data_IF_965291682726
#
_entry.id   IF_965291682726
#
_cell.length_a   1.000
_cell.length_b   1.000
_cell.length_c   1.000
_cell.angle_alpha   90.00
_cell.angle_beta   90.00
_cell.angle_gamma   90.00
#
_symmetry.space_group_name_H-M   'P 1'
#
loop_
_entity.id
_entity.type
_entity.pdbx_description
1 polymer ?
#
# COMPACT_ATOMS: atom_id res chain seq x y z
N UNK A 1 28.71 -7.49 -0.13
CA UNK A 1 29.17 -6.55 -0.74
C UNK A 1 28.46 -5.54 0.45
N UNK A 2 29.11 -4.65 1.02
CA UNK A 2 28.82 -3.97 2.21
C UNK A 2 27.77 -3.16 2.54
N UNK A 3 27.08 -3.12 3.18
CA UNK A 3 25.87 -2.25 3.67
C UNK A 3 26.77 -1.57 4.81
N UNK A 4 26.70 -0.16 4.63
CA UNK A 4 27.32 0.84 6.36
C UNK A 4 26.29 0.81 7.07
N UNK A 5 26.26 0.19 7.53
CA UNK A 5 25.51 0.53 9.24
C UNK A 5 25.72 2.06 9.31
N UNK A 6 24.66 3.04 9.22
CA UNK A 6 24.12 3.97 9.59
C UNK A 6 23.87 4.41 11.22
N UNK A 7 24.63 4.65 11.98
CA UNK A 7 24.40 4.39 13.17
C UNK A 7 23.73 6.01 13.79
N UNK A 8 22.49 5.22 14.52
CA UNK A 8 21.72 6.34 15.14
C UNK A 8 21.40 7.48 16.06
N UNK A 9 22.80 7.13 16.34
CA UNK A 9 23.80 8.66 17.36
C UNK A 9 23.61 9.68 16.01
N UNK A 10 24.73 9.72 14.77
CA UNK A 10 24.85 10.08 13.81
C UNK A 10 23.40 10.78 12.63
N UNK A 11 22.74 10.54 12.65
CA UNK A 11 21.24 11.11 12.00
C UNK A 11 20.76 11.95 13.23
N UNK A 12 20.67 11.40 14.55
CA UNK A 12 20.29 12.86 15.65
C UNK A 12 21.23 13.35 15.87
N UNK A 13 22.61 13.68 15.71
CA UNK A 13 23.69 14.81 15.99
C UNK A 13 23.32 15.74 14.49
N UNK A 14 23.18 14.86 13.09
CA UNK A 14 22.85 15.70 11.94
C UNK A 14 21.81 16.48 11.98
N UNK A 15 20.79 16.05 12.46
CA UNK A 15 19.42 17.14 12.80
C UNK A 15 19.57 17.90 14.00
N UNK A 16 20.60 17.71 15.12
CA UNK A 16 20.14 18.71 16.02
C UNK A 16 21.49 19.38 15.19
N UNK A 17 22.67 19.45 14.94
CA UNK A 17 23.70 20.07 13.83
C UNK A 17 22.69 21.16 13.31
N UNK A 18 21.79 20.45 11.90
CA UNK A 18 21.11 21.38 10.91
C UNK A 18 20.13 22.43 11.96
N UNK A 19 19.11 22.17 12.99
CA UNK A 19 19.11 22.71 13.79
C UNK A 19 20.07 24.21 14.31
N UNK A 20 20.73 23.64 15.07
CA UNK A 20 21.68 24.80 15.02
C UNK A 20 22.33 25.82 14.42
N UNK A 21 22.77 25.43 12.80
CA UNK A 21 22.81 26.09 11.84
C UNK A 21 22.12 27.24 11.58
N UNK A 22 20.62 26.01 11.41
CA UNK A 22 19.20 27.37 10.82
C UNK A 22 19.15 28.37 11.87
N UNK A 23 19.10 28.08 13.72
CA UNK A 23 19.48 28.79 14.85
C UNK A 23 20.37 30.35 14.79
N UNK A 24 21.41 29.93 14.13
CA UNK A 24 22.50 31.15 13.58
C UNK A 24 22.79 31.64 12.54
N UNK A 25 22.34 31.03 11.13
CA UNK A 25 21.77 31.79 10.15
C UNK A 25 20.77 33.40 10.67
N UNK A 26 19.58 32.61 11.45
CA UNK A 26 18.57 33.87 11.48
C UNK A 26 19.04 34.99 12.11
N UNK A 27 20.61 34.75 13.17
CA UNK A 27 20.91 36.27 13.47
C UNK A 27 21.64 36.95 12.81
N UNK A 28 22.27 37.22 11.94
CA UNK A 28 23.32 37.79 10.76
C UNK A 28 22.96 38.22 9.92
N UNK A 29 21.56 39.02 9.63
CA UNK A 29 21.32 39.64 8.11
C UNK A 29 20.62 41.02 8.72
N UNK A 30 21.21 41.65 9.45
CA UNK A 30 20.66 42.91 9.96
C UNK A 30 21.97 43.72 9.98
N UNK A 31 22.10 44.26 8.74
CA UNK A 31 23.04 45.64 8.39
C UNK A 31 23.90 45.30 7.14
N UNK A 32 23.96 45.51 5.95
CA UNK A 32 24.82 46.00 5.15
C UNK A 32 23.95 46.36 3.76
N UNK A 33 23.71 47.68 3.63
CA UNK A 33 23.24 48.34 2.50
C UNK A 33 24.43 48.66 1.92
N UNK A 34 24.48 48.32 0.51
CA UNK A 34 25.51 48.75 -0.65
C UNK A 34 24.76 48.77 -1.59
N UNK A 35 24.56 49.43 -2.54
CA UNK A 35 24.78 49.40 -4.26
C UNK A 35 25.30 48.47 -4.75
N UNK A 36 24.83 47.91 -5.46
CA UNK A 36 25.77 47.83 -7.13
C UNK A 36 24.62 47.17 -8.07
N UNK A 37 24.52 48.01 -8.73
CA UNK A 37 23.68 48.57 -10.26
C UNK A 37 24.66 47.06 -11.66
N UNK A 38 23.91 45.80 -11.50
CA UNK A 38 24.30 45.05 -12.04
C UNK A 38 22.94 44.65 -12.89
N UNK A 39 23.30 44.39 -14.22
CA UNK A 39 21.51 44.00 -15.15
C UNK A 39 21.24 42.26 -14.68
N UNK A 40 20.52 42.24 -14.02
CA UNK A 40 19.97 40.85 -14.06
C UNK A 40 19.00 40.87 -14.30
N UNK A 41 19.03 39.67 -15.49
CA UNK A 41 17.95 39.24 -16.65
C UNK A 41 17.47 38.55 -15.52
N UNK A 42 16.27 38.82 -15.00
CA UNK A 42 15.69 37.61 -14.39
C UNK A 42 14.90 37.21 -15.96
N UNK A 43 15.11 35.71 -15.43
CA UNK A 43 14.80 34.70 -16.31
C UNK A 43 13.32 34.08 -15.44
N UNK A 44 12.60 34.95 -16.28
CA UNK A 44 11.19 34.34 -15.87
C UNK A 44 11.01 32.83 -16.28
N UNK A 45 11.20 31.80 -15.24
CA UNK A 45 10.56 30.58 -16.03
C UNK A 45 9.50 30.35 -16.62
N UNK A 46 9.57 29.90 -17.91
CA UNK A 46 8.86 29.89 -18.85
C UNK A 46 7.78 28.33 -18.34
N UNK A 47 6.54 28.98 -17.69
CA UNK A 47 5.62 28.25 -16.85
C UNK A 47 4.83 27.50 -18.35
N UNK A 48 5.59 27.59 -19.40
CA UNK A 48 4.73 26.40 -19.78
C UNK A 48 4.91 24.32 -19.66
N UNK A 49 3.46 24.16 -19.97
CA UNK A 49 3.86 22.80 -19.28
C UNK A 49 4.77 21.71 -20.03
N UNK A 50 5.83 21.39 -19.16
CA UNK A 50 6.46 20.40 -19.59
C UNK A 50 7.88 21.20 -19.81
N UNK A 51 7.94 22.01 -19.78
CA UNK A 51 9.54 22.29 -20.52
C UNK A 51 10.73 21.88 -19.73
N UNK A 52 11.24 21.68 -18.31
CA UNK A 52 12.11 21.48 -17.47
C UNK A 52 12.07 20.11 -16.76
N UNK A 53 11.77 19.27 -17.29
CA UNK A 53 12.24 17.70 -16.68
C UNK A 53 13.30 17.69 -15.94
N UNK A 54 14.02 17.44 -15.08
CA UNK A 54 15.33 17.10 -14.24
C UNK A 54 15.92 15.68 -14.68
N UNK A 55 16.94 15.95 -14.24
CA UNK A 55 17.43 14.64 -14.21
C UNK A 55 17.77 14.35 -12.65
N UNK A 56 17.65 12.41 -12.65
CA UNK A 56 18.31 11.85 -11.10
C UNK A 56 19.32 12.47 -10.59
N UNK A 57 20.31 13.31 -10.79
CA UNK A 57 21.63 14.07 -10.45
C UNK A 57 21.17 15.26 -9.72
N UNK A 58 20.36 16.00 -10.72
CA UNK A 58 19.46 17.24 -10.12
C UNK A 58 18.23 17.29 -9.18
N UNK A 59 17.87 16.34 -8.63
CA UNK A 59 17.18 16.04 -8.05
C UNK A 59 17.46 16.08 -6.29
N UNK A 60 16.35 16.64 -5.33
CA UNK A 60 17.10 16.43 -3.73
C UNK A 60 17.45 14.98 -3.70
N UNK A 61 17.67 14.66 -2.47
CA UNK A 61 18.60 13.19 -2.14
C UNK A 61 17.40 12.55 -1.70
N UNK A 62 16.32 12.54 -1.28
CA UNK A 62 15.28 12.46 -0.73
C UNK A 62 14.48 11.57 -1.77
N UNK A 63 14.55 12.66 -2.58
CA UNK A 63 14.14 12.24 -4.48
C UNK A 63 14.96 11.67 -5.22
N UNK A 64 16.21 10.99 -4.81
CA UNK A 64 16.70 10.33 -5.88
C UNK A 64 16.88 8.61 -4.92
N UNK A 65 15.53 7.94 -5.23
CA UNK A 65 14.89 6.73 -4.80
C UNK A 65 15.50 5.60 -5.45
N UNK A 66 15.90 5.46 -6.96
CA UNK A 66 15.62 4.46 -8.37
C UNK A 66 17.54 5.10 -8.93
N UNK A 67 18.29 4.92 -8.41
CA UNK A 67 19.78 5.09 -8.96
C UNK A 67 19.69 4.92 -10.69
N UNK A 68 18.54 3.69 -11.31
CA UNK A 68 18.79 3.73 -12.53
C UNK A 68 17.59 4.29 -13.68
N UNK A 69 16.74 5.18 -12.79
CA UNK A 69 16.33 6.16 -13.83
C UNK A 69 16.76 7.62 -13.96
N UNK A 70 17.23 8.05 -14.71
CA UNK A 70 18.10 8.94 -15.33
C UNK A 70 17.03 10.32 -15.57
N UNK A 71 16.41 10.02 -16.11
CA UNK A 71 15.48 11.64 -16.21
C UNK A 71 14.47 11.43 -16.10
N UNK A 72 13.29 12.34 -16.53
CA UNK A 72 12.11 12.76 -16.38
C UNK A 72 11.25 12.93 -15.21
N UNK A 73 12.19 13.92 -14.54
CA UNK A 73 11.81 14.32 -13.03
C UNK A 73 11.11 15.68 -13.17
N UNK A 74 10.19 15.71 -12.28
CA UNK A 74 9.34 16.79 -12.69
C UNK A 74 10.51 18.10 -11.06
N UNK A 75 10.82 19.09 -11.55
CA UNK A 75 11.38 19.72 -10.04
C UNK A 75 10.10 20.05 -9.09
N UNK A 76 10.46 20.44 -8.41
CA UNK A 76 10.09 21.02 -6.87
C UNK A 76 9.15 21.87 -7.23
N UNK A 77 7.71 21.59 -6.95
CA UNK A 77 6.32 22.34 -7.42
C UNK A 77 5.68 22.56 -6.15
N UNK A 78 4.54 23.99 -6.61
CA UNK A 78 3.75 24.30 -5.92
C UNK A 78 2.74 23.35 -5.71
N UNK A 79 1.45 23.74 -5.19
CA UNK A 79 0.87 22.77 -5.28
C UNK A 79 0.08 22.83 -6.99
N UNK A 80 -0.65 23.86 -6.54
CA UNK A 80 -1.03 23.49 -8.24
C UNK A 80 -0.32 22.98 -9.45
N UNK A 81 1.32 23.18 -9.24
CA UNK A 81 1.82 23.18 -10.15
C UNK A 81 1.99 20.90 -10.13
N UNK A 82 1.96 20.50 -9.22
CA UNK A 82 1.43 19.04 -8.78
C UNK A 82 0.20 18.55 -9.22
N UNK A 83 -0.38 19.57 -9.63
CA UNK A 83 -1.45 19.94 -10.11
C UNK A 83 -1.66 19.16 -11.41
N UNK A 84 -1.06 20.51 -11.96
CA UNK A 84 -0.97 20.47 -13.67
C UNK A 84 0.43 19.69 -14.30
N UNK A 85 0.93 19.05 -13.09
CA UNK A 85 1.43 18.14 -14.19
C UNK A 85 1.05 16.54 -14.30
N UNK A 86 -0.52 16.95 -14.08
CA UNK A 86 -1.30 15.44 -14.21
C UNK A 86 -1.48 15.64 -16.43
N UNK A 87 -1.07 17.12 -16.76
CA UNK A 87 -1.37 17.42 -18.26
C UNK A 87 -0.25 17.07 -19.03
N UNK A 88 1.02 16.68 -18.28
CA UNK A 88 2.23 16.58 -19.10
C UNK A 88 2.86 15.18 -18.89
N UNK A 89 3.80 14.53 -19.81
CA UNK A 89 4.55 13.09 -19.20
C UNK A 89 6.09 13.64 -18.84
N UNK A 90 5.88 12.98 -17.24
CA UNK A 90 6.81 12.42 -16.38
C UNK A 90 7.14 11.23 -16.18
N UNK A 91 8.14 11.25 -15.11
CA UNK A 91 8.42 9.28 -14.70
C UNK A 91 7.63 9.00 -13.57
N UNK A 92 6.86 9.90 -13.16
CA UNK A 92 5.83 9.60 -12.33
C UNK A 92 3.75 9.41 -13.07
N UNK A 93 4.25 9.76 -14.37
CA UNK A 93 2.66 9.98 -14.62
C UNK A 93 1.66 8.86 -15.01
N UNK A 94 2.73 7.68 -14.92
CA UNK A 94 2.09 6.13 -15.02
C UNK A 94 1.34 5.70 -13.89
N UNK A 95 2.89 5.74 -12.64
CA UNK A 95 2.25 5.65 -11.33
C UNK A 95 0.95 6.34 -10.82
N UNK A 96 0.87 7.41 -11.36
CA UNK A 96 -0.13 8.51 -11.13
C UNK A 96 -1.54 7.71 -11.51
N UNK A 97 -1.92 7.78 -12.98
CA UNK A 97 -2.84 7.30 -13.98
C UNK A 97 -3.15 5.67 -13.09
N UNK A 98 -2.40 4.75 -13.32
CA UNK A 98 -2.40 3.29 -12.51
C UNK A 98 -2.79 3.11 -11.58
N UNK A 99 -3.03 4.10 -10.57
CA UNK A 99 -4.23 4.22 -9.27
C UNK A 99 -5.20 4.99 -9.46
N UNK A 100 -5.17 6.43 -10.27
CA UNK A 100 -6.70 7.47 -10.40
C UNK A 100 -7.78 6.42 -10.67
N UNK A 101 -7.39 5.55 -11.87
CA UNK A 101 -8.23 4.59 -12.19
C UNK A 101 -9.02 3.94 -11.64
N UNK A 102 -8.24 2.79 -10.46
CA UNK A 102 -8.78 1.92 -9.72
C UNK A 102 -9.42 2.73 -8.90
N UNK A 103 -9.53 3.48 -8.85
CA UNK A 103 -10.20 4.71 -7.34
C UNK A 103 -11.93 4.87 -7.96
N UNK A 104 -12.02 5.18 -9.44
CA UNK A 104 -13.24 5.53 -9.69
C UNK A 104 -13.61 4.17 -10.12
N UNK A 105 -13.15 3.05 -10.72
CA UNK A 105 -13.70 1.71 -11.09
C UNK A 105 -14.23 1.53 -9.49
N UNK A 106 -13.15 1.24 -8.47
CA UNK A 106 -14.25 0.97 -7.53
C UNK A 106 -15.24 1.37 -6.82
N UNK A 107 -15.06 2.67 -6.51
CA UNK A 107 -15.98 3.61 -5.86
C UNK A 107 -17.80 3.37 -6.90
N UNK A 108 -17.66 3.22 -7.82
CA UNK A 108 -18.56 2.76 -8.83
C UNK A 108 -19.44 1.75 -8.62
N UNK A 109 -18.50 0.54 -8.75
CA UNK A 109 -18.69 -0.84 -9.11
C UNK A 109 -18.62 -1.76 -7.81
N UNK A 110 -17.73 -1.74 -6.70
CA UNK A 110 -17.87 -2.65 -5.64
C UNK A 110 -19.22 -1.96 -4.44
N UNK A 111 -19.82 -1.08 -4.50
CA UNK A 111 -20.80 -0.96 -3.35
C UNK A 111 -21.83 -1.83 -4.13
N UNK A 112 -21.90 -1.67 -5.04
CA UNK A 112 -23.37 -2.54 -5.94
C UNK A 112 -23.16 -3.91 -5.73
N UNK A 113 -22.26 -4.60 -5.27
CA UNK A 113 -21.96 -6.22 -4.83
C UNK A 113 -21.97 -6.56 -4.05
N UNK A 114 -21.70 -5.74 -2.82
CA UNK A 114 -21.82 -5.96 -1.87
C UNK A 114 -23.13 -6.64 -0.81
N UNK A 115 -23.38 -7.53 -0.38
CA UNK A 115 -24.48 -7.73 0.92
C UNK A 115 -24.95 -7.08 2.00
N UNK A 116 -25.25 -5.48 1.36
CA UNK A 116 -25.44 -4.29 2.67
C UNK A 116 -26.92 -4.80 3.56
N UNK A 117 -27.79 -5.82 2.27
CA UNK A 117 -29.30 -5.87 3.48
C UNK A 117 -28.75 -6.77 4.16
N UNK A 118 -27.38 -7.68 4.43
CA UNK A 118 -27.31 -8.91 5.32
C UNK A 118 -26.48 -7.97 6.50
N UNK A 119 -27.47 -8.14 7.93
CA UNK A 119 -26.60 -6.87 8.90
C UNK A 119 -25.43 -7.38 9.43
N UNK A 120 -25.59 -8.88 9.56
CA UNK A 120 -23.66 -9.45 9.82
C UNK A 120 -22.53 -9.11 9.07
N UNK A 121 -22.91 -8.85 8.46
CA UNK A 121 -22.09 -8.77 6.98
C UNK A 121 -21.26 -7.04 6.32
N UNK A 122 -22.04 -6.13 6.88
CA UNK A 122 -22.26 -4.82 6.55
C UNK A 122 -20.98 -4.65 7.11
N UNK A 123 -20.38 -4.80 8.14
CA UNK A 123 -18.75 -4.34 8.70
C UNK A 123 -17.92 -5.02 7.45
N UNK A 124 -17.97 -6.64 7.26
CA UNK A 124 -17.13 -7.12 6.06
C UNK A 124 -16.87 -6.30 4.90
N UNK A 125 -18.51 -5.98 4.32
CA UNK A 125 -18.61 -4.80 3.52
C UNK A 125 -17.73 -3.93 3.53
N UNK A 126 -17.86 -2.92 4.30
CA UNK A 126 -16.92 -2.02 5.02
C UNK A 126 -15.60 -2.24 4.52
N UNK A 127 -15.31 -2.97 5.49
CA UNK A 127 -13.63 -3.91 5.49
C UNK A 127 -13.17 -4.00 3.83
N UNK A 128 -13.81 -4.49 2.73
CA UNK A 128 -13.63 -4.57 1.55
C UNK A 128 -13.54 -3.22 0.75
N UNK A 129 -14.67 -2.80 1.42
CA UNK A 129 -14.51 -1.61 0.29
C UNK A 129 -13.48 -0.44 0.24
N UNK A 130 -12.82 -0.29 1.77
CA UNK A 130 -12.00 0.49 2.54
C UNK A 130 -10.73 0.17 2.14
N UNK A 131 -10.43 -1.33 2.27
CA UNK A 131 -9.46 -2.26 1.94
C UNK A 131 -9.59 -2.30 0.54
N UNK A 132 -10.08 -2.02 -0.08
CA UNK A 132 -10.20 -1.79 -1.97
C UNK A 132 -9.91 -0.53 -2.32
N UNK A 133 -9.75 0.27 -1.75
CA UNK A 133 -9.64 1.67 -2.32
C UNK A 133 -8.58 2.47 -1.88
N UNK A 134 -8.15 1.98 -0.44
CA UNK A 134 -7.40 2.69 0.40
C UNK A 134 -5.19 2.58 -0.39
N UNK A 135 -4.84 1.68 -0.73
CA UNK A 135 -3.68 1.52 -1.56
C UNK A 135 -3.75 2.68 -2.55
N UNK A 136 -4.76 2.46 -3.54
CA UNK A 136 -4.93 3.77 -4.91
C UNK A 136 -4.91 4.39 -4.34
N UNK A 137 -5.74 5.47 -3.20
CA UNK A 137 -5.77 6.72 -2.59
C UNK A 137 -4.43 7.34 -2.00
N UNK A 138 -4.14 6.41 -1.38
CA UNK A 138 -2.96 6.89 -0.41
C UNK A 138 -0.80 7.32 -1.82
N UNK A 139 -1.28 5.80 -2.58
CA UNK A 139 -0.79 5.94 -3.88
C UNK A 139 -0.91 7.04 -4.59
N UNK A 140 -1.84 7.79 -5.01
CA UNK A 140 -2.17 8.79 -5.73
C UNK A 140 -1.79 9.67 -5.39
N UNK A 141 -1.86 9.99 -3.47
CA UNK A 141 -1.58 11.24 -3.15
C UNK A 141 -0.18 11.57 -3.22
N UNK A 142 0.54 10.46 -2.77
CA UNK A 142 1.80 10.18 -2.27
C UNK A 142 2.83 10.79 -4.09
N UNK A 143 2.27 9.88 -5.18
CA UNK A 143 2.70 10.04 -6.64
C UNK A 143 2.38 11.41 -7.04
N UNK A 144 1.28 12.10 -6.50
CA UNK A 144 1.22 13.62 -7.60
C UNK A 144 2.02 14.52 -6.62
N UNK A 145 2.08 14.66 -5.18
CA UNK A 145 2.44 15.31 -4.09
C UNK A 145 3.57 15.75 -3.81
N UNK A 146 4.34 14.18 -3.94
CA UNK A 146 6.08 13.81 -3.54
C UNK A 146 7.07 14.89 -3.95
N UNK A 147 6.77 15.50 -5.22
CA UNK A 147 7.48 16.19 -5.63
C UNK A 147 7.26 18.14 -5.06
N UNK A 148 6.28 18.53 -3.85
CA UNK A 148 6.01 19.76 -3.44
C UNK A 148 7.01 20.69 -2.64
N UNK A 149 7.38 21.65 -3.03
CA UNK A 149 7.72 22.24 -2.60
C UNK A 149 7.98 22.77 -0.77
N UNK A 150 7.19 21.92 -0.47
CA UNK A 150 7.08 21.91 1.11
C UNK A 150 8.20 21.43 2.34
N UNK A 151 9.20 20.96 1.10
CA UNK A 151 10.18 19.92 2.13
C UNK A 151 9.83 18.82 2.56
N UNK A 152 11.22 17.87 2.83
CA UNK A 152 11.50 16.76 2.91
C UNK A 152 10.19 16.06 4.23
N UNK A 153 9.69 16.42 5.14
CA UNK A 153 8.69 15.95 5.81
C UNK A 153 7.17 16.07 5.40
N UNK A 154 7.09 16.91 4.70
CA UNK A 154 5.79 16.23 3.45
C UNK A 154 5.94 15.23 2.70
N UNK A 155 6.86 14.96 2.25
CA UNK A 155 7.43 14.14 1.12
C UNK A 155 7.66 12.46 2.34
N UNK A 156 7.90 12.71 3.41
CA UNK A 156 8.12 11.45 4.28
C UNK A 156 6.34 10.91 5.07
N UNK A 157 5.47 12.25 4.76
CA UNK A 157 4.35 12.01 5.81
C UNK A 157 3.28 11.46 4.82
N UNK A 158 3.86 11.86 2.97
CA UNK A 158 2.75 11.64 2.15
C UNK A 158 3.29 9.71 2.09
N UNK A 159 4.38 9.53 1.62
CA UNK A 159 4.89 8.03 2.17
C UNK A 159 4.16 7.17 3.20
N UNK A 160 3.98 7.49 4.20
CA UNK A 160 3.56 7.26 4.93
C UNK A 160 1.82 7.21 5.10
N UNK A 161 1.44 7.77 4.75
CA UNK A 161 0.14 7.75 3.68
C UNK A 161 0.07 6.66 2.82
N UNK A 162 0.68 6.19 2.13
CA UNK A 162 1.01 5.52 1.17
C UNK A 162 0.85 4.54 1.57
N UNK A 163 1.94 3.71 2.45
CA UNK A 163 2.18 2.99 3.45
C UNK A 163 1.11 2.44 4.30
N UNK A 164 0.01 3.24 4.84
CA UNK A 164 -1.47 2.99 5.91
C UNK A 164 -2.35 2.39 4.39
N UNK A 165 -2.23 2.97 3.41
CA UNK A 165 -2.91 2.80 2.36
C UNK A 165 -2.72 1.04 2.12
N UNK A 166 -1.74 0.49 2.14
CA UNK A 166 -0.89 -0.99 2.07
C UNK A 166 -1.45 -1.42 2.87
N UNK A 167 -1.11 -0.69 4.17
CA UNK A 167 -1.48 -1.53 5.96
C UNK A 167 -3.07 -2.09 5.51
N UNK A 168 -3.99 -0.86 5.36
CA UNK A 168 -5.41 -0.84 4.83
C UNK A 168 -6.26 -1.73 4.63
N UNK A 169 -5.51 -2.33 3.50
CA UNK A 169 -5.58 -3.01 2.14
C UNK A 169 -5.31 -4.51 2.57
N UNK A 170 -3.96 -4.90 3.57
CA UNK A 170 -3.58 -5.71 3.63
C UNK A 170 -4.78 -6.25 5.28
N UNK A 171 -4.59 -5.45 6.02
CA UNK A 171 -5.71 -6.04 7.18
C UNK A 171 -7.50 -5.82 7.00
N UNK A 172 -8.04 -4.86 6.49
CA UNK A 172 -9.47 -4.69 6.07
C UNK A 172 -9.81 -5.71 5.12
N UNK A 173 -9.09 -5.61 4.00
CA UNK A 173 -9.36 -5.92 2.63
C UNK A 173 -9.24 -7.35 2.87
N UNK A 174 -8.76 -8.23 3.23
CA UNK A 174 -8.11 -9.39 3.93
C UNK A 174 -9.22 -10.36 4.79
N UNK A 175 -9.97 -9.43 5.48
CA UNK A 175 -10.77 -9.60 6.50
C UNK A 175 -12.26 -10.70 5.70
N UNK A 176 -13.09 -10.10 4.96
CA UNK A 176 -13.53 -11.22 4.51
C UNK A 176 -12.98 -12.10 4.45
N UNK A 177 -12.05 -12.67 3.75
CA UNK A 177 -11.16 -13.87 3.10
C UNK A 177 -11.05 -14.63 4.47
N UNK A 178 -10.02 -14.14 5.61
CA UNK A 178 -10.24 -14.75 7.05
C UNK A 178 -11.44 -14.91 7.60
N UNK A 179 -12.18 -14.15 7.54
CA UNK A 179 -13.98 -14.42 8.50
C UNK A 179 -14.41 -15.91 7.54
N UNK A 180 -14.67 -16.08 6.39
CA UNK A 180 -15.02 -16.53 5.23
C UNK A 180 -14.23 -18.61 5.85
N UNK A 181 -12.90 -17.97 5.68
CA UNK A 181 -12.12 -19.46 6.02
C UNK A 181 -12.50 -19.98 7.32
N UNK A 182 -12.46 -19.37 8.33
CA UNK A 182 -12.76 -19.99 9.94
C UNK A 182 -14.35 -19.94 10.24
N UNK A 183 -15.31 -19.31 9.02
CA UNK A 183 -16.48 -19.03 9.29
C UNK A 183 -17.28 -20.84 10.33
N UNK A 184 -17.28 -21.34 9.38
CA UNK A 184 -17.85 -22.89 10.49
C UNK A 184 -17.21 -23.36 11.37
N UNK A 185 -16.39 -23.21 12.03
CA UNK A 185 -15.28 -23.60 12.81
C UNK A 185 -16.00 -23.35 13.77
N UNK A 186 -15.25 -24.01 15.12
CA UNK A 186 -15.86 -23.92 16.55
C UNK A 186 -15.59 -22.58 16.76
N UNK A 187 -16.28 -21.97 17.39
CA UNK A 187 -16.41 -20.18 18.13
C UNK A 187 -15.57 -20.12 19.09
N UNK A 188 -14.51 -20.84 19.22
CA UNK A 188 -13.22 -20.43 19.85
C UNK A 188 -12.43 -20.52 18.90
N UNK A 189 -12.22 -21.33 18.34
CA UNK A 189 -11.23 -21.45 17.61
C UNK A 189 -10.66 -20.02 16.01
N UNK A 190 -12.53 -20.16 15.76
CA UNK A 190 -12.59 -18.44 14.54
C UNK A 190 -12.19 -17.48 15.41
N UNK A 191 -12.59 -17.27 16.92
CA UNK A 191 -12.71 -16.01 17.45
C UNK A 191 -10.51 -15.51 17.71
N UNK A 192 -10.48 -16.68 17.95
CA UNK A 192 -8.73 -16.78 17.75
C UNK A 192 -8.21 -16.61 16.72
N UNK A 193 -8.51 -17.23 15.64
CA UNK A 193 -7.84 -16.81 14.21
C UNK A 193 -8.16 -15.74 14.18
N UNK A 194 -9.44 -15.08 14.23
CA UNK A 194 -9.84 -13.40 13.42
C UNK A 194 -8.62 -12.22 14.56
N UNK A 195 -9.01 -12.66 15.92
CA UNK A 195 -7.87 -11.84 16.78
C UNK A 195 -6.71 -12.21 16.78
N UNK A 196 -5.88 -13.24 16.30
CA UNK A 196 -4.63 -13.46 16.45
C UNK A 196 -4.45 -12.44 14.71
N UNK A 197 -4.97 -12.61 13.37
CA UNK A 197 -4.75 -12.03 12.97
C UNK A 197 -4.72 -10.08 12.94
N UNK A 198 -5.97 -9.84 13.25
CA UNK A 198 -6.09 -8.24 13.57
C UNK A 198 -4.81 -7.85 14.45
N UNK A 199 -4.28 -8.73 15.54
CA UNK A 199 -2.68 -8.31 16.47
C UNK A 199 -1.95 -8.32 15.62
N UNK A 200 -1.44 -9.23 14.43
CA UNK A 200 -0.42 -9.10 13.94
C UNK A 200 -0.30 -8.30 12.64
N UNK A 201 -1.65 -8.10 12.75
CA UNK A 201 -2.04 -6.58 11.55
C UNK A 201 -1.75 -5.15 12.15
N UNK A 202 -2.09 -5.04 13.72
CA UNK A 202 -1.62 -4.24 13.92
C UNK A 202 -0.05 -3.78 14.66
N UNK A 203 0.44 -4.84 14.86
CA UNK A 203 1.88 -5.51 14.87
C UNK A 203 2.51 -4.64 13.37
N UNK A 204 2.18 -4.95 12.56
CA UNK A 204 2.31 -4.39 11.22
C UNK A 204 2.12 -3.47 11.01
N UNK A 205 1.38 -2.58 11.54
CA UNK A 205 1.19 -1.10 11.22
C UNK A 205 1.87 -0.59 12.04
N UNK A 206 2.23 -0.65 13.48
CA UNK A 206 3.25 -0.13 14.19
C UNK A 206 4.47 -0.41 13.59
N UNK A 207 5.02 -1.23 12.93
CA UNK A 207 6.74 -1.47 12.29
C UNK A 207 6.33 -0.68 11.21
N UNK A 208 5.01 -0.33 9.90
CA UNK A 208 5.12 0.12 8.52
C UNK A 208 5.75 1.78 9.56
N UNK A 209 4.89 1.94 10.65
CA UNK A 209 5.08 3.48 10.56
C UNK A 209 6.53 3.70 11.45
N UNK A 210 7.22 3.33 11.90
CA UNK A 210 8.45 3.13 12.42
C UNK A 210 9.74 2.91 11.59
N UNK A 211 10.17 2.10 10.73
CA UNK A 211 10.18 1.66 10.13
C UNK A 211 11.14 2.92 9.26
N UNK A 212 12.54 2.57 9.32
CA UNK A 212 13.59 3.33 8.73
C UNK A 212 14.13 3.23 7.51
N UNK A 213 13.97 1.55 6.92
CA UNK A 213 14.61 1.40 5.64
C UNK A 213 13.69 0.77 4.38
N UNK A 214 13.63 0.96 3.40
CA UNK A 214 12.74 0.11 2.54
C UNK A 214 12.68 -1.07 3.00
N UNK A 215 13.40 -2.03 3.13
CA UNK A 215 12.96 -3.53 3.44
C UNK A 215 12.66 -3.52 4.85
N UNK A 216 12.70 -2.42 6.18
CA UNK A 216 11.80 -2.67 7.31
C UNK A 216 10.07 -2.78 7.13
N UNK A 217 10.20 -1.90 5.94
CA UNK A 217 8.93 -1.47 5.56
C UNK A 217 7.99 -2.56 4.51
N UNK A 218 8.82 -3.01 4.06
CA UNK A 218 8.37 -4.44 3.18
C UNK A 218 8.17 -5.53 4.51
N UNK A 219 9.22 -5.73 5.49
CA UNK A 219 9.22 -6.69 5.72
C UNK A 219 7.86 -6.90 7.03
N UNK A 220 7.18 -5.93 7.44
CA UNK A 220 6.77 -5.27 8.59
C UNK A 220 4.88 -5.97 7.84
N UNK A 221 4.65 -6.58 6.76
CA UNK A 221 3.93 -7.23 6.20
C UNK A 221 3.83 -8.58 6.70
N UNK A 222 5.05 -9.28 6.19
CA UNK A 222 5.59 -10.53 6.39
C UNK A 222 4.71 -11.63 7.30
N UNK A 223 4.34 -11.31 8.53
CA UNK A 223 3.20 -11.81 9.53
C UNK A 223 1.94 -11.94 9.30
N UNK A 224 1.19 -10.86 8.95
CA UNK A 224 -0.35 -10.70 8.29
C UNK A 224 -0.29 -12.17 7.24
N UNK A 225 0.75 -11.63 6.01
CA UNK A 225 0.80 -12.73 4.81
C UNK A 225 1.11 -14.10 5.50
N UNK A 226 1.94 -14.23 6.54
CA UNK A 226 1.73 -15.89 6.81
C UNK A 226 1.28 -16.06 7.17
N UNK A 227 0.14 -15.82 8.12
CA UNK A 227 -1.06 -15.84 8.78
C UNK A 227 -2.26 -16.40 7.82
N UNK A 228 -2.07 -15.38 6.60
CA UNK A 228 -3.26 -15.59 5.37
C UNK A 228 -2.90 -16.86 4.61
N UNK A 229 -1.63 -17.35 4.61
CA UNK A 229 -1.35 -18.27 3.79
C UNK A 229 -1.28 -20.00 4.62
N UNK A 230 -1.22 -19.65 5.88
CA UNK A 230 -1.49 -20.95 6.77
C UNK A 230 -3.21 -21.13 6.61
N UNK A 231 -4.10 -20.10 6.41
CA UNK A 231 -5.23 -20.11 6.52
C UNK A 231 -5.70 -20.27 4.81
N UNK A 232 -5.62 -20.13 4.42
CA UNK A 232 -4.70 -20.53 2.33
C UNK A 232 -5.14 -21.79 2.56
N UNK A 233 -4.10 -22.42 3.52
CA UNK A 233 -3.51 -23.81 3.22
C UNK A 233 -4.61 -24.79 4.26
N UNK A 234 -5.69 -24.25 5.73
CA UNK A 234 -6.67 -24.53 5.86
C UNK A 234 -7.89 -24.84 4.64
N UNK A 235 -8.28 -23.59 3.90
CA UNK A 235 -9.00 -23.89 2.37
C UNK A 235 -8.55 -24.89 1.87
N UNK A 236 -7.45 -25.09 1.24
CA UNK A 236 -7.35 -26.06 0.23
C UNK A 236 -7.41 -27.57 0.97
N UNK A 237 -7.18 -27.96 1.88
CA UNK A 237 -7.20 -29.16 3.26
C UNK A 237 -9.00 -29.31 3.50
N UNK A 238 -9.57 -28.17 3.11
CA UNK A 238 -11.44 -28.43 2.74
C UNK A 238 -11.77 -28.92 5.16
N UNK A 239 -10.05 -28.15 5.19
CA UNK A 239 -11.00 -27.99 7.10
C UNK A 239 -11.11 -26.72 7.41
N UNK A 240 -11.20 -25.58 6.27
CA UNK A 240 -11.57 -24.27 6.37
C UNK A 240 -12.78 -24.44 5.28
N UNK A 241 -13.44 -23.10 5.60
CA UNK A 241 -14.57 -22.44 5.03
C UNK A 241 -14.33 -21.76 3.58
N UNK A 242 -15.47 -21.07 3.24
CA UNK A 242 -15.38 -20.39 1.75
C UNK A 242 -15.63 -20.91 0.55
N UNK A 243 -15.89 -20.14 -0.76
CA UNK A 243 -16.41 -20.58 -1.95
C UNK A 243 -15.32 -21.32 -2.49
N UNK A 244 -15.44 -22.35 -2.93
CA UNK A 244 -14.26 -23.26 -3.52
C UNK A 244 -14.44 -22.61 -4.78
N UNK A 245 -14.96 -21.46 -5.63
CA UNK A 245 -14.62 -21.36 -6.74
C UNK A 245 -13.74 -19.91 -6.05
N UNK A 246 -13.74 -18.98 -5.16
CA UNK A 246 -12.83 -18.00 -4.74
C UNK A 246 -11.48 -18.30 -4.51
N UNK A 247 -11.11 -19.68 -4.32
CA UNK A 247 -9.79 -20.26 -4.17
C UNK A 247 -8.62 -20.02 -5.03
N UNK A 248 -8.69 -19.88 -6.32
CA UNK A 248 -7.69 -19.46 -7.36
C UNK A 248 -7.73 -17.50 -7.51
N UNK A 249 -8.85 -17.23 -6.95
CA UNK A 249 -8.66 -15.72 -6.93
C UNK A 249 -8.07 -15.57 -5.53
N UNK A 250 -8.22 -16.33 -4.69
CA UNK A 250 -7.13 -16.29 -3.29
C UNK A 250 -5.62 -16.39 -3.77
N UNK A 251 -5.33 -17.55 -4.47
CA UNK A 251 -4.05 -17.45 -4.69
C UNK A 251 -3.61 -16.71 -5.70
N UNK A 252 -4.30 -16.07 -6.70
CA UNK A 252 -3.69 -15.16 -7.43
C UNK A 252 -3.52 -13.81 -7.15
N UNK A 253 -4.42 -13.41 -5.86
CA UNK A 253 -4.26 -12.14 -5.10
C UNK A 253 -2.43 -11.99 -4.34
N UNK A 254 -2.43 -12.67 -3.90
CA UNK A 254 -1.29 -13.10 -3.20
C UNK A 254 -0.01 -13.39 -3.97
N UNK A 255 -0.12 -13.99 -4.88
CA UNK A 255 0.94 -14.62 -5.86
C UNK A 255 1.68 -13.11 -6.36
N UNK A 256 0.44 -12.87 -7.29
CA UNK A 256 0.76 -11.48 -7.63
C UNK A 256 1.29 -10.50 -7.34
N UNK A 257 0.58 -10.33 -6.16
CA UNK A 257 0.96 -9.25 -5.14
C UNK A 257 2.69 -9.45 -4.88
N UNK A 258 3.23 -10.63 -4.47
CA UNK A 258 4.53 -10.97 -4.35
C UNK A 258 5.86 -10.51 -5.22
N UNK A 259 4.89 -11.14 -6.51
CA UNK A 259 5.72 -11.00 -8.11
C UNK A 259 5.77 -9.12 -8.18
N UNK A 260 4.76 -8.80 -7.91
CA UNK A 260 5.04 -6.76 -8.08
C UNK A 260 6.15 -6.64 -7.25
N UNK A 261 5.60 -7.06 -5.73
CA UNK A 261 6.90 -6.77 -4.80
C UNK A 261 8.64 -7.20 -5.07
N UNK A 262 8.31 -8.01 -5.33
CA UNK A 262 10.08 -8.54 -5.89
C UNK A 262 10.49 -7.84 -7.39
N UNK A 263 9.63 -7.55 -8.61
CA UNK A 263 10.23 -6.91 -9.40
C UNK A 263 10.56 -5.33 -9.16
N UNK A 264 9.64 -4.72 -8.13
CA UNK A 264 9.95 -3.35 -7.18
C UNK A 264 11.28 -3.60 -6.67
N UNK A 265 11.12 -4.25 -5.74
CA UNK A 265 12.45 -4.83 -5.29
C UNK A 265 13.72 -4.69 -5.93
N UNK A 266 13.82 -5.83 -7.05
CA UNK A 266 14.97 -6.09 -7.93
C UNK A 266 15.36 -5.04 -8.83
N UNK A 267 14.60 -3.68 -8.85
CA UNK A 267 14.78 -2.62 -10.51
C UNK A 267 14.47 -3.35 -11.25
N UNK A 268 13.53 -4.18 -11.64
CA UNK A 268 13.57 -4.63 -13.32
C UNK A 268 12.67 -4.54 -13.65
N UNK A 269 13.03 -3.71 -15.06
CA UNK A 269 13.91 -3.68 -15.77
C UNK A 269 14.66 -2.31 -15.99
N UNK A 270 14.64 -1.86 -15.50
CA UNK A 270 15.58 -0.37 -15.44
C UNK A 270 17.44 -0.71 -15.15
N UNK A 271 17.44 -1.88 -13.85
CA UNK A 271 18.61 -2.27 -13.80
C UNK A 271 19.04 -3.20 -14.85
N UNK A 272 18.73 -3.38 -15.57
CA UNK A 272 19.31 -4.08 -16.94
C UNK A 272 19.27 -3.11 -17.97
N UNK A 273 17.97 -1.83 -18.16
CA UNK A 273 18.35 -1.34 -19.04
C UNK A 273 18.06 0.30 -18.64
N UNK A 274 19.29 0.83 -17.93
CA UNK A 274 18.96 1.89 -17.39
C UNK A 274 18.80 3.48 -18.30
N UNK A 275 17.80 4.24 -17.99
CA UNK A 275 17.59 5.21 -18.74
C UNK A 275 16.78 4.68 -19.69
N UNK A 276 16.23 3.99 -19.90
CA UNK A 276 15.22 3.55 -21.24
C UNK A 276 14.20 3.33 -20.98
N UNK A 277 13.97 3.28 -19.62
CA UNK A 277 12.51 2.93 -19.02
C UNK A 277 12.50 3.95 -17.88
N UNK A 278 12.79 5.08 -18.04
CA UNK A 278 12.78 6.58 -17.26
C UNK A 278 11.07 6.80 -17.33
N UNK A 279 10.20 6.55 -18.11
CA UNK A 279 8.94 7.48 -18.22
C UNK A 279 8.04 6.39 -17.99
N UNK A 280 8.32 5.10 -18.45
CA UNK A 280 7.20 4.16 -18.64
C UNK A 280 7.64 2.54 -18.23
N UNK A 281 7.40 1.60 -18.30
CA UNK A 281 7.59 -0.07 -17.88
C UNK A 281 9.05 -0.22 -17.26
N UNK A 282 9.49 0.50 -16.03
CA UNK A 282 10.02 0.57 -14.93
C UNK A 282 9.25 -0.46 -14.24
N UNK A 283 10.43 -1.05 -12.90
CA UNK A 283 10.07 -1.80 -12.21
C UNK A 283 8.41 -1.41 -11.07
N UNK A 284 8.67 -0.16 -11.42
CA UNK A 284 8.08 0.60 -10.14
C UNK A 284 5.95 0.45 -11.10
N UNK A 285 6.30 1.07 -12.14
CA UNK A 285 4.91 1.36 -13.23
C UNK A 285 4.65 -0.47 -13.04
N UNK A 286 5.07 -1.40 -13.06
CA UNK A 286 4.67 -3.03 -13.31
C UNK A 286 4.65 -3.47 -12.32
N UNK A 287 5.09 -2.98 -10.77
CA UNK A 287 4.61 -3.51 -9.91
C UNK A 287 2.98 -2.86 -9.57
N UNK A 288 2.85 -1.14 -10.02
CA UNK A 288 1.83 -0.69 -9.76
C UNK A 288 0.31 -1.67 -10.13
N UNK A 289 0.55 -1.93 -11.87
CA UNK A 289 -0.13 -2.77 -12.42
C UNK A 289 -0.47 -4.01 -11.89
N UNK A 290 0.46 -4.29 -11.91
CA UNK A 290 0.48 -6.30 -10.89
C UNK A 290 -0.84 -6.19 -9.37
N UNK A 291 -0.35 -5.35 -8.87
CA UNK A 291 -1.07 -5.11 -7.41
C UNK A 291 -2.38 -4.58 -7.84
N UNK A 292 -2.78 -3.89 -8.88
CA UNK A 292 -4.43 -3.41 -9.64
C UNK A 292 -4.99 -4.81 -9.87
N UNK A 293 -4.05 -5.82 -10.58
CA UNK A 293 -4.55 -6.98 -11.01
C UNK A 293 -4.69 -7.91 -9.15
N UNK A 294 -3.80 -7.73 -8.77
CA UNK A 294 -4.09 -8.35 -6.73
C UNK A 294 -5.75 -7.89 -6.46
N UNK A 295 -5.83 -6.86 -6.32
CA UNK A 295 -6.82 -5.86 -5.18
C UNK A 295 -8.06 -6.39 -6.40
N UNK A 296 -7.81 -6.48 -7.90
CA UNK A 296 -8.89 -7.34 -8.60
C UNK A 296 -9.19 -8.93 -8.56
N UNK A 297 -8.29 -9.65 -8.18
CA UNK A 297 -8.48 -11.03 -7.77
C UNK A 297 -9.14 -10.88 -6.40
N UNK A 298 -8.29 -9.97 -5.81
CA UNK A 298 -9.19 -9.76 -3.77
C UNK A 298 -10.63 -9.37 -4.18
N UNK A 299 -11.02 -8.96 -4.94
CA UNK A 299 -12.00 -8.90 -5.38
C UNK A 299 -13.40 -10.00 -6.00
N UNK A 300 -12.88 -10.41 -6.30
CA UNK A 300 -13.43 -11.55 -6.89
C UNK A 300 -13.78 -12.43 -6.21
N UNK A 301 -12.30 -12.73 -5.52
CA UNK A 301 -12.72 -13.73 -4.25
C UNK A 301 -14.10 -13.13 -2.79
N UNK A 302 -13.79 -12.03 -2.72
CA UNK A 302 -14.47 -11.95 -1.46
C UNK A 302 -16.06 -11.71 -2.19
N UNK A 303 -16.55 -11.57 -3.51
CA UNK A 303 -17.90 -11.54 -3.69
C UNK A 303 -17.93 -13.17 -3.65
N UNK A 304 -17.50 -14.20 -3.91
CA UNK A 304 -17.71 -15.26 -4.06
C UNK A 304 -17.60 -15.70 -2.60
N UNK A 305 -16.72 -15.19 -1.81
CA UNK A 305 -17.00 -15.65 -0.52
C UNK A 305 -18.38 -15.29 0.49
N UNK A 306 -18.69 -14.00 -0.09
CA UNK A 306 -19.93 -13.45 0.65
C UNK A 306 -20.69 -14.11 0.15
N UNK A 307 -21.29 -14.56 -1.31
CA UNK A 307 -22.53 -15.71 -1.46
C UNK A 307 -22.40 -16.26 -0.68
N UNK A 308 -21.05 -17.63 -0.72
CA UNK A 308 -21.01 -18.69 0.41
C UNK A 308 -21.44 -18.45 1.53
N UNK A 309 -20.98 -17.97 2.31
CA UNK A 309 -21.37 -17.49 3.63
C UNK A 309 -22.61 -16.76 3.93
N UNK A 310 -23.63 -16.24 2.98
CA UNK A 310 -25.22 -16.16 2.92
C UNK A 310 -25.93 -17.23 3.00
N UNK A 311 -25.27 -18.11 1.72
CA UNK A 311 -26.25 -19.46 1.43
C UNK A 311 -25.55 -20.81 2.78
N UNK A 312 -24.21 -20.40 2.98
CA UNK A 312 -24.03 -22.08 4.06
C UNK A 312 -24.45 -22.04 5.02
N UNK A 313 -25.29 -23.64 5.41
CA UNK A 313 -25.33 -23.89 6.71
C UNK A 313 -23.85 -24.87 6.89
N UNK A 314 -23.30 -24.32 7.73
CA UNK A 314 -22.53 -24.89 8.58
C UNK A 314 -22.98 -26.29 9.39
N UNK A 315 -22.27 -27.42 8.63
CA UNK A 315 -22.57 -28.74 9.91
C UNK A 315 -22.45 -28.63 11.17
N UNK A 316 -23.42 -29.02 11.52
CA UNK A 316 -23.10 -29.09 13.28
C UNK A 316 -22.13 -29.73 13.49
N UNK A 317 -21.34 -29.24 14.57
CA UNK A 317 -19.58 -29.93 14.77
C UNK A 317 -20.18 -31.53 15.54
N UNK A 318 -19.31 -32.70 15.14
CA UNK A 318 -19.76 -33.94 15.48
C UNK A 318 -19.90 -34.37 17.08
N UNK A 319 -19.28 -33.32 17.50
CA UNK A 319 -19.90 -33.40 19.32
C UNK A 319 -21.95 -33.12 19.62
N UNK A 320 -22.27 -32.23 18.50
CA UNK A 320 -23.87 -31.98 18.74
C UNK A 320 -24.59 -32.96 18.03
N UNK A 321 -23.98 -34.02 17.48
CA UNK A 321 -24.65 -35.10 16.84
C UNK A 321 -24.64 -36.00 17.64
N UNK A 322 -23.44 -36.06 18.28
CA UNK A 322 -23.17 -37.02 19.03
C UNK A 322 -24.43 -36.83 20.44
N UNK A 323 -24.65 -35.85 21.06
CA UNK A 323 -25.14 -35.01 22.00
C UNK A 323 -26.58 -35.14 21.69
N UNK A 324 -27.36 -35.30 20.88
CA UNK A 324 -28.55 -35.23 19.78
C UNK A 324 -28.86 -36.67 19.83
N UNK A 325 -28.05 -38.17 19.32
CA UNK A 325 -27.99 -39.31 19.44
C UNK A 325 -27.84 -39.56 20.96
N UNK A 326 -27.35 -38.89 21.75
CA UNK A 326 -27.34 -39.91 23.20
C UNK A 326 -28.54 -39.28 23.65
N UNK A 327 -29.42 -38.38 23.71
CA UNK A 327 -30.47 -37.68 24.25
C UNK A 327 -31.57 -38.58 23.76
N UNK A 328 -31.67 -39.00 22.44
CA UNK A 328 -32.67 -39.54 22.00
C UNK A 328 -32.46 -41.05 21.97
N UNK A 329 -31.34 -41.89 22.26
CA UNK A 329 -31.50 -43.20 23.17
C UNK A 329 -31.85 -42.65 24.75
N UNK A 330 -31.61 -42.05 25.27
CA UNK A 330 -32.27 -41.87 26.30
C UNK A 330 -33.44 -41.90 26.38
N UNK A 331 -34.12 -40.95 25.39
CA UNK A 331 -35.18 -40.58 26.02
C UNK A 331 -36.45 -41.82 25.57
N UNK A 332 -35.65 -43.33 24.50
CA UNK A 332 -36.41 -44.37 24.23
C UNK A 332 -36.66 -45.33 25.20
N UNK A 333 -35.71 -45.30 26.58
CA UNK A 333 -35.92 -46.49 27.50
C UNK A 333 -36.57 -45.72 28.44
#
# INVERSE_FOLDING_TARGET
MMMENGNRGDVRKRLESEKNEERNNGTYNADANSTNTGNGTTNKRDDSPGSDLLRWKDMPQHLQFNPYIFTGYRPMLSFWGCINSLFYMHNETINIITHAVPIVYILVTVPGLMPWGEPEFRFLSWCHLLGSVSPWVGSFLYHLFMNLERGESVYYRLLQLDMLGIWISQSFGAMPMVTSTVYCLPALVRWTCILSYCLLSLWGLYKAMTAWSPWERRLCFLLPFSMRMLLCGLRVSSLGGGAPEALTHVFLQDAVSVIGAAIGAMHIPEKWFPGTVDMYLNSHNIMHVLVVAAVYSMHHATVKDFNWMVNVQCRATVAQTLHSTVTTVNAGL
#
